data_IF_021115854680
#
_entry.id   IF_021115854680
#
_cell.length_a   1.000
_cell.length_b   1.000
_cell.length_c   1.000
_cell.angle_alpha   90.00
_cell.angle_beta   90.00
_cell.angle_gamma   90.00
#
_symmetry.space_group_name_H-M   'P 1'
#
loop_
_entity.id
_entity.type
_entity.pdbx_description
1 polymer ?
#
# COMPACT_ATOMS: atom_id res chain seq x y z
N UNK A 1 2.58 -8.05 17.13
CA UNK A 1 2.51 -7.83 15.72
C UNK A 1 3.12 -6.67 15.33
N UNK A 2 4.04 -7.16 14.07
CA UNK A 2 5.02 -5.95 13.75
C UNK A 2 3.72 -5.28 12.70
N UNK A 3 3.66 -4.05 12.53
CA UNK A 3 3.24 -2.42 11.87
C UNK A 3 4.13 -1.83 11.16
N UNK A 4 4.26 -1.73 9.97
CA UNK A 4 5.05 -0.79 9.03
C UNK A 4 4.43 -0.16 8.21
N UNK A 5 4.41 1.31 8.60
CA UNK A 5 3.93 2.62 7.85
C UNK A 5 4.50 2.81 6.62
N UNK A 6 4.05 3.17 5.78
CA UNK A 6 4.36 4.25 4.27
C UNK A 6 3.57 5.02 4.41
N UNK A 7 4.50 6.34 4.64
CA UNK A 7 3.70 7.55 3.92
C UNK A 7 4.57 8.50 3.21
N UNK A 8 3.93 9.36 2.59
CA UNK A 8 4.66 10.77 1.82
C UNK A 8 3.91 10.87 0.84
N UNK A 9 3.97 12.38 -0.18
CA UNK A 9 2.99 13.04 -0.88
C UNK A 9 2.65 12.20 -1.82
N UNK A 10 1.56 12.87 -2.93
CA UNK A 10 0.66 12.07 -4.56
C UNK A 10 2.50 11.95 -4.93
N UNK A 11 2.50 11.46 -5.41
CA UNK A 11 3.05 11.07 -6.54
C UNK A 11 4.58 10.80 -6.25
N UNK A 12 4.95 10.47 -4.44
CA UNK A 12 5.70 9.89 -4.31
C UNK A 12 6.73 8.51 -4.27
N UNK A 13 5.71 7.62 -5.18
CA UNK A 13 6.26 6.48 -5.35
C UNK A 13 5.99 5.21 -4.69
N UNK A 14 4.67 5.17 -3.49
CA UNK A 14 4.63 4.52 -2.81
C UNK A 14 3.81 3.23 -3.27
N UNK A 15 3.13 3.02 -4.50
CA UNK A 15 2.71 1.55 -4.72
C UNK A 15 3.83 0.92 -5.07
N UNK A 16 4.94 1.43 -5.76
CA UNK A 16 6.05 0.91 -6.51
C UNK A 16 6.66 0.69 -5.80
N UNK A 17 7.20 1.16 -4.33
CA UNK A 17 7.61 0.70 -3.04
C UNK A 17 7.08 -0.70 -2.76
N UNK A 18 5.83 -0.51 -2.14
CA UNK A 18 4.83 -1.68 -1.73
C UNK A 18 5.25 -2.94 -3.12
N UNK A 19 4.92 -3.02 -4.34
CA UNK A 19 5.19 -3.57 -5.26
C UNK A 19 6.30 -4.26 -5.11
N UNK A 20 7.77 -3.52 -4.96
CA UNK A 20 9.02 -4.44 -4.64
C UNK A 20 9.26 -4.78 -3.76
N UNK A 21 8.26 -4.70 -2.95
CA UNK A 21 8.48 -5.40 -1.12
C UNK A 21 7.76 -6.57 -1.13
N UNK A 22 6.34 -6.81 -2.06
CA UNK A 22 6.26 -7.93 -1.86
C UNK A 22 6.46 -9.07 -3.23
N UNK A 23 7.14 -8.10 -3.74
CA UNK A 23 7.88 -9.47 -4.99
C UNK A 23 9.67 -9.41 -4.70
N UNK A 24 9.92 -9.00 -3.55
CA UNK A 24 11.28 -9.23 -3.27
C UNK A 24 11.56 -9.99 -1.74
N UNK A 25 12.02 -9.35 -0.53
CA UNK A 25 12.46 -9.37 0.61
C UNK A 25 11.14 -10.29 1.33
N UNK A 26 9.77 -9.96 1.20
CA UNK A 26 8.87 -10.59 1.93
C UNK A 26 7.79 -11.30 1.39
N UNK A 27 8.26 -11.72 0.26
CA UNK A 27 7.20 -12.51 -0.80
C UNK A 27 7.11 -13.86 0.29
N UNK A 28 7.61 -14.58 1.17
CA UNK A 28 7.23 -15.72 1.89
C UNK A 28 6.57 -15.51 3.05
N UNK A 29 6.47 -14.05 2.98
CA UNK A 29 5.60 -13.87 4.46
C UNK A 29 3.90 -13.66 4.31
N UNK A 30 3.49 -14.16 5.30
CA UNK A 30 2.34 -13.73 4.74
C UNK A 30 1.51 -12.16 5.41
N UNK A 31 1.61 -11.46 4.42
CA UNK A 31 1.39 -10.15 4.94
C UNK A 31 -0.38 -9.56 4.86
N UNK A 32 -0.13 -8.64 5.35
CA UNK A 32 -2.14 -7.71 5.30
C UNK A 32 -1.63 -6.48 4.84
N UNK A 33 -1.94 -6.23 3.60
CA UNK A 33 -2.10 -5.07 3.39
C UNK A 33 -3.27 -4.25 3.38
N UNK A 34 -3.25 -2.79 4.12
CA UNK A 34 -4.09 -2.12 3.96
C UNK A 34 -3.70 -0.46 3.62
N UNK A 35 -4.72 -0.33 2.84
CA UNK A 35 -4.61 0.89 1.81
C UNK A 35 -5.38 1.99 2.04
N UNK A 36 -5.32 2.94 2.48
CA UNK A 36 -6.30 4.37 2.44
C UNK A 36 -6.41 5.30 1.06
N UNK A 37 -7.33 4.39 0.21
CA UNK A 37 -7.44 5.39 -1.18
C UNK A 37 -8.88 6.66 -0.44
N UNK A 38 -8.52 7.89 -0.78
CA UNK A 38 -9.18 8.74 -0.64
C UNK A 38 -9.39 9.36 -2.30
N UNK A 39 -10.96 8.64 -2.59
CA UNK A 39 -11.08 9.11 -4.31
C UNK A 39 -12.38 8.45 -4.82
N UNK A 40 -12.48 6.56 -4.15
CA UNK A 40 -14.22 6.16 -4.76
C UNK A 40 -15.00 6.55 -4.00
N UNK A 41 -15.56 7.56 -4.16
CA UNK A 41 -17.10 7.72 -3.83
C UNK A 41 -17.37 7.87 -5.13
N UNK A 42 -17.95 6.83 -5.55
CA UNK A 42 -19.33 6.67 -6.38
C UNK A 42 -20.41 7.35 -5.82
N UNK A 43 -20.84 8.65 -6.06
CA UNK A 43 -22.02 9.81 -5.62
C UNK A 43 -22.49 8.43 -6.75
N UNK A 44 -23.43 6.83 -6.54
CA UNK A 44 -24.33 6.84 -7.33
C UNK A 44 -25.60 8.10 -7.09
N UNK A 45 -25.95 8.75 -7.98
CA UNK A 45 -27.27 9.74 -7.94
C UNK A 45 -28.16 8.89 -8.79
#
# INVERSE_FOLDING_TARGET
>A
MKIDIISGFLGAGKTTLIQRLLKGRIASEKVVLIENEFGEISVDT
#
